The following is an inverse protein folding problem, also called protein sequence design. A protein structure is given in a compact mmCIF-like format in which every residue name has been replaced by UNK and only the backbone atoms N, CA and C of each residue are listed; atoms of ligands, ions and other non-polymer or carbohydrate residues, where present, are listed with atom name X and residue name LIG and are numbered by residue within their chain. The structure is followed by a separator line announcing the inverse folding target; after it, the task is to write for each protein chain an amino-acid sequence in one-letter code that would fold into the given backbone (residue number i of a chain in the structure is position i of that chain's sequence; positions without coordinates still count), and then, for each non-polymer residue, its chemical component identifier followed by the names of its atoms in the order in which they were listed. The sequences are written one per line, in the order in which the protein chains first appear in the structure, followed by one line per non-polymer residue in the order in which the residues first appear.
data_IF_603619162853
#
_entry.id   IF_603619162853
#
_cell.length_a   1.000
_cell.length_b   1.000
_cell.length_c   1.000
_cell.angle_alpha   90.00
_cell.angle_beta   90.00
_cell.angle_gamma   90.00
#
_symmetry.space_group_name_H-M   'P 1'
#
loop_
_entity.id
_entity.type
_entity.pdbx_description
1 polymer ?
#
# COMPACT_ATOMS: atom_id res chain seq x y z
N UNK A 1 23.22 55.93 38.11
CA UNK A 1 23.79 54.36 38.36
C UNK A 1 23.10 53.62 37.56
N UNK A 2 23.10 53.97 36.10
CA UNK A 2 21.86 53.85 35.04
C UNK A 2 22.28 52.02 34.65
N UNK A 3 21.88 51.35 34.89
CA UNK A 3 22.07 49.52 34.68
C UNK A 3 21.61 49.44 33.26
N UNK A 4 22.67 49.28 32.05
CA UNK A 4 22.75 49.16 30.79
C UNK A 4 21.89 47.68 30.61
N UNK A 5 20.77 47.47 30.55
CA UNK A 5 19.75 46.47 29.49
C UNK A 5 20.54 46.64 27.78
N UNK A 6 21.64 45.32 28.17
CA UNK A 6 22.00 44.63 26.57
C UNK A 6 20.60 44.24 26.31
N UNK A 7 20.53 44.29 25.03
CA UNK A 7 19.46 43.42 24.17
C UNK A 7 19.93 41.68 24.29
N UNK A 8 18.30 40.78 24.44
CA UNK A 8 18.45 39.68 24.47
C UNK A 8 19.03 39.20 23.31
N UNK A 9 19.64 38.64 22.66
CA UNK A 9 19.65 37.40 21.89
C UNK A 9 18.58 37.06 21.40
N UNK A 10 18.29 37.11 19.80
CA UNK A 10 17.01 37.34 19.14
C UNK A 10 17.53 35.51 18.76
N UNK A 11 16.95 34.52 19.28
CA UNK A 11 17.24 33.25 19.21
C UNK A 11 16.92 33.30 18.13
N UNK A 12 17.66 32.50 17.02
CA UNK A 12 17.75 32.51 15.43
C UNK A 12 16.46 31.03 15.41
N UNK A 13 15.53 31.46 14.69
CA UNK A 13 14.63 30.24 14.60
C UNK A 13 15.61 29.17 13.51
N UNK A 14 16.24 28.29 14.22
CA UNK A 14 16.19 27.04 13.39
C UNK A 14 15.71 26.33 12.41
N UNK A 15 15.79 26.44 11.26
CA UNK A 15 14.91 25.36 10.01
C UNK A 15 14.55 24.22 10.74
N UNK A 16 13.27 23.87 10.56
CA UNK A 16 13.08 22.32 11.03
C UNK A 16 13.69 21.46 10.06
N UNK A 17 15.29 20.75 10.22
CA UNK A 17 15.00 19.75 9.62
C UNK A 17 14.26 18.59 9.14
N UNK A 18 13.90 18.48 7.92
CA UNK A 18 12.49 17.96 7.52
C UNK A 18 13.44 16.47 8.03
N UNK A 19 12.71 16.08 9.04
CA UNK A 19 12.43 14.65 9.50
C UNK A 19 12.55 13.34 8.52
N UNK A 20 12.96 12.59 8.60
CA UNK A 20 13.23 11.42 7.37
C UNK A 20 11.68 11.24 6.96
N UNK A 21 11.86 12.25 5.72
CA UNK A 21 10.37 11.79 5.16
C UNK A 21 9.50 10.55 4.98
N UNK A 22 8.74 10.10 6.18
CA UNK A 22 8.25 9.17 6.35
C UNK A 22 7.28 8.72 5.15
N UNK A 23 6.62 8.02 4.45
CA UNK A 23 5.96 7.90 3.21
C UNK A 23 4.78 8.03 3.95
N UNK A 24 4.05 8.83 3.06
CA UNK A 24 2.55 9.05 3.43
C UNK A 24 1.73 7.60 3.13
N UNK A 25 0.63 7.71 3.50
CA UNK A 25 -0.47 6.97 3.25
C UNK A 25 -1.08 6.75 1.78
N UNK A 26 -0.93 7.99 1.23
CA UNK A 26 -1.67 8.35 0.01
C UNK A 26 -0.39 7.51 -0.77
N UNK A 27 1.02 8.52 -0.22
CA UNK A 27 1.52 7.89 -1.33
C UNK A 27 2.14 6.32 -1.57
N UNK A 28 1.94 5.65 -0.42
CA UNK A 28 2.08 3.86 -0.11
C UNK A 28 1.11 3.22 -1.12
N UNK A 29 -0.14 3.76 -1.01
CA UNK A 29 -1.11 3.49 -1.97
C UNK A 29 -1.08 3.65 -3.39
N UNK A 30 -0.49 5.02 -3.81
CA UNK A 30 -0.66 5.59 -5.18
C UNK A 30 0.37 4.10 -5.72
N UNK A 31 1.75 4.58 -4.91
CA UNK A 31 2.88 3.36 -5.35
C UNK A 31 2.41 2.36 -5.83
N UNK A 32 1.54 1.34 -4.68
CA UNK A 32 0.85 0.07 -5.04
C UNK A 32 0.40 0.13 -6.14
N UNK A 33 -0.57 0.62 -6.54
CA UNK A 33 -1.64 0.99 -7.68
C UNK A 33 -1.02 1.11 -8.73
N UNK A 34 0.08 2.07 -9.14
CA UNK A 34 0.60 2.22 -10.29
C UNK A 34 1.65 1.11 -10.59
N UNK A 35 2.48 0.46 -9.83
CA UNK A 35 3.54 -1.17 -9.67
C UNK A 35 2.41 -2.29 -10.26
N UNK A 36 1.22 -2.36 -9.25
CA UNK A 36 0.06 -3.41 -9.89
C UNK A 36 -0.49 -2.87 -11.52
N UNK A 37 -0.67 -2.04 -11.79
CA UNK A 37 -1.00 -1.43 -13.40
C UNK A 37 0.02 -1.91 -14.49
N UNK A 38 1.11 -1.51 -13.43
CA UNK A 38 2.27 -1.82 -14.43
C UNK A 38 2.62 -3.50 -14.99
N UNK A 39 2.11 -4.28 -13.66
CA UNK A 39 2.12 -5.93 -13.70
C UNK A 39 1.45 -5.92 -14.89
N UNK A 40 0.05 -5.60 -14.35
CA UNK A 40 -0.76 -6.21 -15.29
C UNK A 40 -0.16 -5.84 -16.99
N UNK A 41 -0.01 -5.31 -17.02
CA UNK A 41 0.93 -5.09 -18.48
C UNK A 41 1.75 -5.86 -18.95
N UNK A 42 2.46 -6.15 -18.04
CA UNK A 42 3.54 -7.22 -17.99
C UNK A 42 2.98 -8.48 -18.51
N UNK A 43 2.29 -8.84 -17.44
CA UNK A 43 0.91 -9.86 -17.70
C UNK A 43 0.41 -9.98 -19.18
N UNK A 44 -0.23 -8.66 -19.11
CA UNK A 44 -1.03 -9.03 -21.04
C UNK A 44 0.23 -9.34 -21.78
N UNK A 45 1.15 -8.80 -21.64
CA UNK A 45 2.34 -8.90 -22.67
C UNK A 45 2.54 -10.08 -22.59
N UNK A 46 3.10 -11.00 -21.49
CA UNK A 46 2.93 -12.91 -21.93
C UNK A 46 1.96 -13.20 -22.29
N UNK A 47 0.62 -13.08 -21.93
CA UNK A 47 -0.30 -13.88 -22.99
C UNK A 47 -0.58 -13.32 -24.07
N UNK A 48 -0.52 -12.00 -24.53
CA UNK A 48 -0.55 -12.06 -25.94
C UNK A 48 0.75 -12.73 -26.50
N UNK A 49 1.89 -12.49 -26.04
CA UNK A 49 2.68 -13.39 -26.46
C UNK A 49 2.62 -14.91 -26.47
N UNK A 50 2.10 -15.32 -25.35
CA UNK A 50 1.24 -17.32 -25.61
C UNK A 50 0.59 -17.34 -26.39
N UNK A 51 -0.63 -16.75 -26.64
CA UNK A 51 -1.78 -17.11 -27.21
C UNK A 51 -2.34 -16.25 -28.07
N UNK A 52 -1.75 -15.14 -29.02
CA UNK A 52 -1.92 -14.40 -29.91
C UNK A 52 -0.71 -14.49 -31.10
N UNK A 53 0.33 -14.05 -30.91
CA UNK A 53 1.69 -13.99 -31.58
C UNK A 53 2.17 -15.67 -31.54
N UNK A 54 1.86 -16.65 -30.75
CA UNK A 54 2.26 -18.15 -30.41
C UNK A 54 3.77 -18.09 -30.24
N UNK A 55 4.15 -17.43 -29.20
CA UNK A 55 5.97 -17.41 -29.16
C UNK A 55 6.34 -18.12 -28.38
N UNK A 56 5.80 -20.04 -28.67
CA UNK A 56 6.23 -20.97 -27.65
C UNK A 56 6.72 -20.46 -26.68
N UNK A 57 7.82 -21.58 -26.24
CA UNK A 57 8.49 -20.91 -25.41
C UNK A 57 8.76 -19.83 -24.39
N UNK A 58 8.81 -18.61 -25.23
CA UNK A 58 9.17 -16.74 -24.80
C UNK A 58 7.86 -16.88 -24.15
N UNK A 59 6.87 -17.46 -25.10
CA UNK A 59 5.42 -16.92 -24.53
C UNK A 59 5.38 -17.42 -23.46
N UNK A 60 5.52 -18.70 -22.67
CA UNK A 60 5.05 -19.48 -21.66
C UNK A 60 5.97 -19.17 -20.66
N UNK A 61 7.17 -18.51 -21.06
CA UNK A 61 8.36 -17.63 -19.96
C UNK A 61 7.77 -16.24 -19.45
N UNK A 62 6.97 -15.85 -20.56
CA UNK A 62 7.02 -14.36 -20.57
C UNK A 62 5.60 -14.73 -19.55
N UNK A 63 4.44 -15.38 -19.33
CA UNK A 63 3.16 -15.44 -18.68
C UNK A 63 4.01 -16.18 -17.12
N UNK A 64 4.40 -16.74 -17.18
CA UNK A 64 5.42 -17.30 -15.92
C UNK A 64 5.66 -16.14 -15.39
N UNK A 65 6.89 -15.85 -16.09
CA UNK A 65 7.61 -13.98 -15.32
C UNK A 65 6.43 -13.31 -14.79
N UNK A 66 5.67 -12.61 -15.46
CA UNK A 66 4.32 -11.75 -15.67
C UNK A 66 3.82 -11.87 -14.48
N UNK A 67 3.35 -13.26 -14.82
CA UNK A 67 1.84 -13.89 -13.86
C UNK A 67 2.98 -13.79 -12.28
N UNK A 68 4.18 -14.26 -12.18
CA UNK A 68 4.64 -14.27 -10.71
C UNK A 68 4.80 -12.82 -10.12
N UNK A 69 5.31 -12.07 -10.74
CA UNK A 69 5.85 -10.80 -10.32
C UNK A 69 4.12 -10.05 -10.46
N UNK A 70 2.82 -10.20 -11.16
CA UNK A 70 1.83 -10.05 -11.20
C UNK A 70 1.10 -10.31 -9.77
N UNK A 71 1.27 -11.40 -9.58
CA UNK A 71 0.35 -11.89 -8.15
C UNK A 71 1.10 -11.38 -7.29
N UNK A 72 2.41 -11.71 -6.92
CA UNK A 72 2.73 -10.80 -6.04
C UNK A 72 2.45 -9.17 -5.54
N UNK A 73 2.41 -7.98 -6.81
CA UNK A 73 2.07 -7.05 -6.66
C UNK A 73 0.71 -6.75 -6.20
N UNK A 74 -0.36 -7.88 -6.61
CA UNK A 74 -1.37 -8.29 -6.63
C UNK A 74 -1.96 -8.12 -4.95
N UNK A 75 -1.29 -8.90 -4.27
CA UNK A 75 -1.18 -9.26 -3.01
C UNK A 75 -1.01 -8.22 -2.20
N UNK A 76 -0.04 -7.71 -2.17
CA UNK A 76 0.64 -6.33 -1.84
C UNK A 76 -0.52 -5.25 -1.66
N UNK A 77 -0.83 -4.91 -2.90
CA UNK A 77 -2.05 -4.05 -3.12
C UNK A 77 -2.97 -4.58 -2.23
N UNK A 78 -3.27 -5.48 -2.44
CA UNK A 78 -4.89 -5.36 -1.59
C UNK A 78 -4.37 -5.74 -0.08
N UNK A 79 -3.27 -6.29 0.65
CA UNK A 79 -3.00 -5.88 1.80
C UNK A 79 -2.91 -4.16 2.24
N UNK A 80 -2.07 -3.92 1.58
CA UNK A 80 -2.37 -2.34 1.29
C UNK A 80 -3.64 -1.38 1.17
N UNK A 81 -4.38 -2.07 0.74
CA UNK A 81 -5.96 -1.34 0.16
C UNK A 81 -6.49 -1.57 2.18
N UNK A 82 -6.22 -2.59 2.32
CA UNK A 82 -7.40 -2.89 3.71
C UNK A 82 -6.08 -2.30 4.71
N UNK A 83 -4.61 -1.96 5.06
CA UNK A 83 -4.00 -1.10 6.07
C UNK A 83 -4.57 0.12 5.81
N UNK A 84 -4.31 1.35 4.62
CA UNK A 84 -4.27 2.64 4.39
C UNK A 84 -5.94 2.31 4.39
N UNK A 85 -7.34 1.44 4.26
CA UNK A 85 -8.56 1.62 4.36
C UNK A 85 -8.61 1.50 5.98
N UNK A 86 -8.16 0.82 6.94
CA UNK A 86 -8.04 0.98 8.64
C UNK A 86 -7.47 2.37 8.84
N UNK A 87 -6.49 3.05 8.31
CA UNK A 87 -6.21 3.64 8.99
C UNK A 87 -6.71 5.27 8.78
N UNK A 88 -7.38 5.09 7.11
CA UNK A 88 -8.10 6.17 7.46
C UNK A 88 -9.66 6.25 7.41
N UNK A 89 -10.24 5.18 7.83
CA UNK A 89 -11.15 4.72 8.24
C UNK A 89 -11.83 4.40 7.45
N UNK A 90 -11.48 3.72 6.63
CA UNK A 90 -13.01 3.49 4.82
C UNK A 90 -14.13 3.10 5.97
N UNK A 91 -15.33 3.21 5.02
CA UNK A 91 -15.69 2.01 5.64
C UNK A 91 -16.03 0.54 4.94
N UNK A 92 -15.99 -0.39 5.62
CA UNK A 92 -15.92 -1.66 4.67
C UNK A 92 -15.93 -2.43 3.89
N UNK A 93 -17.23 -1.86 2.96
CA UNK A 93 -17.44 -1.46 1.58
C UNK A 93 -16.24 -0.65 0.66
N UNK A 94 -15.78 -0.16 1.38
CA UNK A 94 -14.36 1.03 0.46
C UNK A 94 -13.62 0.13 0.25
N UNK A 95 -13.31 -0.47 1.42
CA UNK A 95 -12.19 -1.45 1.69
C UNK A 95 -11.93 -2.84 0.78
N UNK A 96 -13.11 -3.04 0.91
CA UNK A 96 -13.46 -4.42 0.16
C UNK A 96 -13.79 -3.86 -1.09
N UNK A 97 -14.32 -2.93 -1.80
CA UNK A 97 -14.05 -2.41 -3.29
C UNK A 97 -12.50 -2.05 -3.42
N UNK A 98 -11.67 -1.49 -2.83
CA UNK A 98 -9.89 -1.82 -3.42
C UNK A 98 -9.71 -2.91 -3.73
N UNK A 99 -10.09 -3.75 -2.35
CA UNK A 99 -9.14 -5.32 -2.69
C UNK A 99 -9.74 -5.25 -4.15
N UNK A 100 -10.72 -5.53 -4.53
CA UNK A 100 -11.41 -5.93 -5.40
C UNK A 100 -11.00 -5.43 -7.20
N UNK A 101 -10.57 -4.53 -6.79
CA UNK A 101 -10.21 -3.65 -8.33
C UNK A 101 -9.09 -4.45 -8.53
N UNK A 102 -7.54 -4.70 -7.81
CA UNK A 102 -6.61 -5.53 -8.18
C UNK A 102 -7.31 -6.95 -9.36
N UNK A 103 -8.64 -7.24 -9.23
CA UNK A 103 -9.14 -8.21 -10.29
C UNK A 103 -9.02 -7.70 -11.43
N UNK A 104 -9.61 -6.56 -11.26
CA UNK A 104 -9.66 -6.31 -13.30
C UNK A 104 -8.32 -5.43 -13.64
N UNK A 105 -7.80 -5.76 -14.56
CA UNK A 105 -6.87 -4.93 -15.09
C UNK A 105 -6.95 -3.41 -15.39
N UNK A 106 -6.34 -2.53 -14.61
CA UNK A 106 -5.64 -1.36 -14.87
C UNK A 106 -7.29 -0.78 -13.49
N UNK A 107 -8.19 -1.00 -13.01
CA UNK A 107 -8.81 -0.59 -12.18
C UNK A 107 -8.45 -0.45 -10.70
N UNK A 108 -7.17 -0.46 -10.13
CA UNK A 108 -6.91 0.27 -9.49
C UNK A 108 -6.67 1.42 -9.31
N UNK A 109 -6.11 1.97 -10.71
CA UNK A 109 -5.85 3.46 -11.16
C UNK A 109 -7.22 4.05 -11.11
N UNK A 110 -8.17 4.09 -11.13
CA UNK A 110 -9.34 4.84 -11.37
C UNK A 110 -9.88 4.36 -10.39
N UNK A 111 -10.07 3.74 -8.61
CA UNK A 111 -10.28 3.44 -7.48
C UNK A 111 -9.03 4.75 -6.95
N UNK A 112 -7.99 4.32 -7.23
CA UNK A 112 -6.95 5.55 -6.38
C UNK A 112 -7.03 6.64 -6.78
N UNK A 113 -7.56 7.39 -8.06
CA UNK A 113 -7.61 8.91 -8.05
C UNK A 113 -9.30 9.28 -7.95
N UNK A 114 -10.11 7.88 -7.72
CA UNK A 114 -11.41 8.68 -7.16
C UNK A 114 -11.33 9.00 -5.40
N UNK A 115 -10.60 7.64 -4.41
CA UNK A 115 -10.20 7.59 -3.54
C UNK A 115 -9.31 9.26 -2.85
N UNK A 116 -8.82 9.51 -4.38
CA UNK A 116 -7.56 10.72 -3.83
C UNK A 116 -8.62 11.72 -3.74
N UNK A 117 -9.50 12.04 -5.05
CA UNK A 117 -9.86 13.05 -5.45
C UNK A 117 -11.34 13.03 -4.59
N UNK A 118 -11.52 12.22 -3.63
CA UNK A 118 -12.84 12.33 -2.23
C UNK A 118 -11.97 12.37 -1.18
N UNK A 119 -10.60 12.70 -0.96
CA UNK A 119 -10.07 12.80 0.52
C UNK A 119 -9.89 11.53 1.29
N UNK A 120 -10.56 10.57 0.52
CA UNK A 120 -10.63 9.39 1.49
C UNK A 120 -8.74 8.63 2.22
N UNK A 121 -7.83 9.48 1.07
CA UNK A 121 -6.44 9.08 1.30
C UNK A 121 -5.64 10.25 2.07
N UNK A 122 -6.54 11.28 2.72
CA UNK A 122 -5.72 12.19 2.99
C UNK A 122 -5.36 11.93 4.37
N UNK A 123 -4.83 12.50 4.70
CA UNK A 123 -4.03 12.36 6.34
C UNK A 123 -2.88 11.74 6.80
N UNK A 124 -2.21 11.34 7.55
CA UNK A 124 -1.05 11.15 7.96
C UNK A 124 -1.24 9.68 8.82
N UNK A 125 -0.10 8.26 8.54
CA UNK A 125 -0.44 7.48 9.56
C UNK A 125 -0.92 8.08 11.16
N UNK A 126 -1.92 7.75 11.28
CA UNK A 126 -2.50 7.52 12.58
C UNK A 126 -1.93 7.09 13.47
N UNK A 127 -0.75 7.46 14.52
CA UNK A 127 0.70 6.88 15.21
C UNK A 127 0.08 7.55 16.74
N UNK A 128 -0.75 8.65 16.85
CA UNK A 128 -1.56 9.53 17.68
C UNK A 128 -2.69 9.35 18.18
N UNK A 129 -3.18 9.29 19.64
CA UNK A 129 -4.43 9.16 19.82
C UNK A 129 -5.71 10.42 19.44
N UNK A 130 -6.52 10.53 19.16
CA UNK A 130 -7.04 11.54 18.81
C UNK A 130 -8.87 11.34 19.98
N UNK A 131 -8.97 12.47 20.02
CA UNK A 131 -10.40 12.78 21.11
C UNK A 131 -11.61 11.59 20.56
N UNK A 132 -11.63 10.99 19.18
CA UNK A 132 -12.65 10.44 18.35
C UNK A 132 -13.05 9.07 18.93
N UNK A 133 -14.42 8.89 19.28
CA UNK A 133 -14.83 7.72 19.96
C UNK A 133 -14.24 6.34 19.76
N UNK A 134 -13.82 5.63 18.16
CA UNK A 134 -13.75 5.35 17.51
C UNK A 134 -12.41 4.36 17.78
N UNK A 135 -11.72 5.11 18.06
CA UNK A 135 -10.16 5.74 18.82
C UNK A 135 -10.07 4.49 20.01
N UNK A 136 -10.78 4.56 20.81
CA UNK A 136 -11.38 3.48 21.99
C UNK A 136 -11.39 1.97 21.61
N UNK A 137 -11.55 1.49 20.30
CA UNK A 137 -11.87 0.24 19.86
C UNK A 137 -10.34 -0.68 20.06
N UNK A 138 -10.66 -1.74 20.06
CA UNK A 138 -9.49 -2.41 20.86
C UNK A 138 -8.71 -2.49 19.05
N UNK A 139 -9.61 -2.88 17.71
CA UNK A 139 -8.94 -2.61 16.48
C UNK A 139 -7.99 -1.24 16.39
N UNK A 140 -8.39 -0.32 16.55
CA UNK A 140 -7.67 1.00 16.47
C UNK A 140 -6.18 0.64 17.08
N UNK A 141 -6.59 0.51 18.69
CA UNK A 141 -5.12 0.58 19.48
C UNK A 141 -4.64 -0.44 19.06
N UNK A 142 -4.65 -1.31 18.28
CA UNK A 142 -4.05 -2.45 17.71
C UNK A 142 -3.33 -1.76 16.60
N UNK A 143 -4.08 -1.52 15.96
CA UNK A 143 -3.56 -0.93 14.32
C UNK A 143 -2.54 0.60 14.84
N UNK A 144 -2.71 1.12 16.08
CA UNK A 144 -2.43 2.35 16.36
C UNK A 144 -0.48 1.85 16.57
N UNK A 145 -0.64 0.96 17.78
CA UNK A 145 0.29 0.04 18.31
C UNK A 145 1.45 -0.32 16.70
N UNK A 146 0.60 -0.92 16.07
CA UNK A 146 1.86 -1.58 14.53
C UNK A 146 2.30 -0.12 14.22
N UNK A 147 1.54 0.98 13.95
CA UNK A 147 1.99 2.01 13.21
C UNK A 147 3.01 3.03 13.97
N UNK A 148 2.80 2.52 15.15
CA UNK A 148 3.92 3.39 15.72
C UNK A 148 5.49 2.76 16.05
N UNK A 149 5.43 1.34 15.76
CA UNK A 149 6.39 0.30 15.43
C UNK A 149 6.63 0.16 13.87
N UNK A 150 7.27 1.05 12.96
CA UNK A 150 7.10 0.91 11.35
C UNK A 150 7.94 -0.31 11.11
N UNK A 151 9.19 -0.19 11.65
CA UNK A 151 9.95 -1.61 11.47
C UNK A 151 9.32 -3.30 11.75
N UNK A 152 8.27 -3.21 12.84
CA UNK A 152 8.20 -4.38 12.83
C UNK A 152 6.61 -4.84 11.38
N UNK A 153 6.30 -3.97 12.13
CA UNK A 153 4.55 -3.46 11.12
C UNK A 153 5.62 -4.17 9.58
N UNK A 154 6.20 -3.20 8.66
CA UNK A 154 6.60 -3.73 7.70
C UNK A 154 7.56 -5.08 7.44
N UNK A 155 8.19 -5.69 8.69
CA UNK A 155 8.67 -6.91 9.16
C UNK A 155 6.97 -8.00 8.72
N UNK A 156 6.46 -7.88 9.62
CA UNK A 156 4.88 -8.54 9.32
C UNK A 156 4.23 -8.26 8.30
N UNK A 157 4.22 -7.06 7.18
CA UNK A 157 3.27 -7.30 6.77
C UNK A 157 4.27 -7.88 5.25
N UNK A 158 5.70 -7.87 5.19
CA UNK A 158 6.53 -8.40 4.01
C UNK A 158 6.05 -9.95 4.12
N UNK A 159 6.49 -10.46 5.61
CA UNK A 159 6.45 -12.32 6.06
C UNK A 159 5.15 -12.79 6.06
N UNK A 160 3.76 -11.92 6.24
CA UNK A 160 2.93 -12.18 5.58
C UNK A 160 2.06 -11.96 4.27
N UNK A 161 3.42 -11.09 3.45
CA UNK A 161 2.61 -11.38 1.96
C UNK A 161 3.78 -12.58 1.67
N UNK A 162 4.55 -12.75 1.98
CA UNK A 162 5.31 -13.70 1.08
C UNK A 162 4.52 -15.00 1.68
N UNK A 163 3.92 -15.26 3.01
CA UNK A 163 3.59 -16.58 3.29
C UNK A 163 2.43 -16.81 2.34
N UNK A 164 1.11 -15.75 2.38
CA UNK A 164 0.14 -15.90 1.81
C UNK A 164 0.55 -16.16 0.46
N UNK A 165 1.40 -15.43 -0.41
CA UNK A 165 1.71 -15.97 -1.64
C UNK A 165 2.58 -16.93 -2.03
N UNK A 166 3.30 -17.49 -1.07
CA UNK A 166 4.29 -18.98 -1.28
C UNK A 166 3.16 -20.08 -0.63
N UNK A 167 2.00 -19.84 -0.03
CA UNK A 167 1.14 -20.59 -0.01
C UNK A 167 0.26 -21.05 -1.10
N UNK A 168 -0.19 -19.97 -1.43
CA UNK A 168 -1.18 -20.13 -2.86
C UNK A 168 -0.47 -20.47 -4.21
N UNK A 169 0.88 -20.43 -3.68
CA UNK A 169 1.67 -21.16 -4.93
C UNK A 169 1.47 -22.97 -4.63
N UNK A 170 1.81 -23.46 -3.21
CA UNK A 170 1.58 -24.52 -3.19
C UNK A 170 0.28 -25.12 -3.47
N UNK A 171 -0.92 -24.59 -2.96
CA UNK A 171 -2.16 -25.07 -3.34
C UNK A 171 -2.70 -25.24 -4.81
N UNK A 172 -2.14 -23.71 -5.58
CA UNK A 172 -2.22 -23.86 -6.63
C UNK A 172 -3.40 -23.38 -7.25
N UNK A 173 -4.58 -22.98 -8.68
CA UNK A 173 -5.79 -22.15 -8.76
C UNK A 173 -6.39 -23.51 -8.05
N UNK A 174 -7.52 -22.90 -7.69
CA UNK A 174 -8.98 -23.75 -7.46
C UNK A 174 -9.11 -24.11 -8.75
N UNK A 175 -9.19 -25.24 -9.28
CA UNK A 175 -9.59 -25.75 -10.62
C UNK A 175 -8.55 -26.41 -11.51
N UNK A 176 -7.46 -26.37 -10.78
CA UNK A 176 -6.18 -27.11 -11.55
C UNK A 176 -6.29 -29.06 -11.30
N UNK A 177 -6.85 -29.70 -12.06
CA UNK A 177 -6.82 -30.89 -11.68
C UNK A 177 -6.38 -31.41 -12.14
N UNK A 178 -5.63 -32.44 -10.95
CA UNK A 178 -4.51 -33.36 -10.96
C UNK A 178 -4.86 -34.78 -12.37
#
# INVERSE_FOLDING_TARGET
MESSRLPRPVASALPHLPGVSSVSPRLFFRTLAIAEAVTWTLLILGLLMKYVWQLGELGDLGVRIGGTIHGFVFLAYGMTAVLVGLNQRWKIPTIALGVVTAVVPYATIPFDLWADRTGRLDGSWRRVETDDPRDKTWVDRLLRWFLTHPVLLAVIFVVALVAIFATLLVIGPPGGDH
#
